data_IF_835858847832
#
_entry.id   IF_835858847832
#
_cell.length_a   1.000
_cell.length_b   1.000
_cell.length_c   1.000
_cell.angle_alpha   90.00
_cell.angle_beta   90.00
_cell.angle_gamma   90.00
#
_symmetry.space_group_name_H-M   'P 1'
#
loop_
_entity.id
_entity.type
_entity.pdbx_description
1 polymer ?
#
# COMPACT_ATOMS: atom_id res chain seq x y z
N UNK A 1 25.80 0.56 -12.14
CA UNK A 1 25.80 1.29 -11.59
C UNK A 1 24.18 1.27 -11.22
N UNK A 2 23.47 1.03 -9.53
CA UNK A 2 22.17 1.14 -9.51
C UNK A 2 21.69 1.95 -9.93
N UNK A 3 20.28 2.51 -9.77
CA UNK A 3 19.54 3.24 -9.83
C UNK A 3 18.68 3.73 -9.10
N UNK A 4 18.02 5.19 -8.21
CA UNK A 4 17.05 5.80 -7.83
C UNK A 4 16.04 6.07 -8.46
N UNK A 5 14.41 5.69 -8.19
CA UNK A 5 13.50 6.71 -8.82
C UNK A 5 12.32 6.58 -7.45
N UNK A 6 12.82 7.76 -7.31
CA UNK A 6 11.52 8.27 -5.90
C UNK A 6 10.31 9.04 -6.97
N UNK A 7 8.54 9.15 -6.38
CA UNK A 7 8.08 9.67 -6.92
C UNK A 7 6.85 9.96 -5.72
N UNK A 8 6.82 11.62 -5.99
CA UNK A 8 5.52 12.05 -5.37
C UNK A 8 4.97 12.64 -5.72
N UNK A 9 3.18 12.09 -5.65
CA UNK A 9 2.43 13.01 -6.32
C UNK A 9 0.97 13.85 -5.01
N UNK A 10 0.63 14.60 -5.60
CA UNK A 10 -0.53 15.87 -5.24
C UNK A 10 -1.73 14.87 -4.69
N UNK A 11 -2.23 13.87 -5.09
CA UNK A 11 -3.07 12.61 -4.79
C UNK A 11 -2.73 11.07 -5.10
N UNK A 12 -3.35 10.33 -4.73
CA UNK A 12 -3.23 9.21 -5.35
C UNK A 12 -3.23 8.77 -7.20
N UNK A 13 -2.23 8.57 -7.27
CA UNK A 13 -1.91 8.12 -9.01
C UNK A 13 -1.50 6.47 -9.13
N UNK A 14 -1.46 6.17 -10.59
CA UNK A 14 -1.49 4.92 -10.86
C UNK A 14 0.27 4.85 -12.04
N UNK A 15 0.86 5.36 -11.70
CA UNK A 15 1.86 5.51 -13.03
C UNK A 15 2.35 4.20 -13.29
N UNK A 16 2.81 3.69 -14.78
CA UNK A 16 3.01 2.67 -15.28
C UNK A 16 4.62 2.59 -15.28
N UNK A 17 5.23 1.60 -15.10
CA UNK A 17 6.90 1.31 -15.10
C UNK A 17 7.26 0.16 -15.75
N UNK A 18 8.07 0.58 -16.96
CA UNK A 18 8.40 -0.49 -17.82
C UNK A 18 10.24 -0.52 -17.43
N UNK A 19 11.20 -1.78 -17.03
CA UNK A 19 11.91 -1.69 -16.77
C UNK A 19 12.80 -1.90 -18.40
N UNK A 20 13.41 -1.04 -18.86
CA UNK A 20 14.16 -1.48 -20.04
C UNK A 20 15.74 -1.19 -19.68
N UNK A 21 16.44 -1.69 -21.12
CA UNK A 21 18.04 -2.53 -20.84
C UNK A 21 18.35 -3.88 -20.49
N UNK A 22 17.56 -4.76 -19.91
CA UNK A 22 17.52 -6.36 -19.77
C UNK A 22 17.52 -6.88 -21.29
N UNK A 23 18.49 -6.41 -21.95
CA UNK A 23 19.24 -7.52 -23.08
C UNK A 23 19.10 -9.09 -22.81
N UNK A 24 18.07 -9.48 -23.43
CA UNK A 24 17.82 -10.77 -23.65
C UNK A 24 19.47 -11.80 -23.08
N UNK A 25 18.93 -12.95 -22.21
CA UNK A 25 19.60 -13.99 -22.23
C UNK A 25 21.30 -14.27 -22.92
N UNK A 26 22.24 -13.27 -21.88
CA UNK A 26 23.56 -13.96 -22.30
C UNK A 26 24.52 -14.36 -21.34
N UNK A 27 25.31 -15.48 -21.45
CA UNK A 27 25.22 -15.68 -20.28
C UNK A 27 26.18 -14.94 -19.68
N UNK A 28 27.18 -13.92 -20.02
CA UNK A 28 27.79 -12.84 -19.79
C UNK A 28 27.09 -11.83 -18.87
N UNK A 29 26.08 -11.19 -18.71
CA UNK A 29 25.06 -10.56 -18.09
C UNK A 29 24.89 -10.97 -16.38
N UNK A 30 25.23 -10.20 -15.10
CA UNK A 30 25.36 -10.00 -14.30
C UNK A 30 23.73 -10.34 -13.76
N UNK A 31 23.14 -11.01 -13.08
CA UNK A 31 21.79 -10.92 -12.63
C UNK A 31 21.25 -9.37 -11.94
N UNK A 32 20.63 -8.76 -12.17
CA UNK A 32 20.13 -7.32 -12.19
C UNK A 32 18.67 -7.12 -11.13
N UNK A 33 19.31 -7.63 -10.01
CA UNK A 33 17.57 -7.32 -9.08
C UNK A 33 17.32 -5.84 -9.21
N UNK A 34 16.29 -5.85 -8.33
CA UNK A 34 15.01 -4.93 -8.36
C UNK A 34 14.07 -4.72 -7.16
N UNK A 35 13.63 -3.54 -6.73
CA UNK A 35 12.94 -2.91 -6.10
C UNK A 35 11.72 -2.31 -6.14
N UNK A 36 10.84 -2.06 -5.90
CA UNK A 36 9.59 -1.35 -5.91
C UNK A 36 8.77 -1.40 -4.40
N UNK A 37 8.45 -0.19 -4.01
CA UNK A 37 7.98 0.37 -2.95
C UNK A 37 6.80 1.00 -2.73
N UNK A 38 5.57 1.40 -2.74
CA UNK A 38 4.50 2.43 -2.37
C UNK A 38 3.72 2.12 -1.12
N UNK A 39 2.73 3.41 -1.06
CA UNK A 39 1.90 3.76 -0.27
C UNK A 39 0.71 2.91 -0.22
N UNK A 40 0.03 2.00 -0.52
CA UNK A 40 -1.28 2.25 -1.04
C UNK A 40 -2.78 3.01 -0.52
N UNK A 41 -3.28 2.90 -1.62
CA UNK A 41 -4.41 4.55 -1.05
C UNK A 41 -3.91 5.65 -0.58
N UNK A 42 -2.80 5.65 -0.16
CA UNK A 42 -2.16 6.64 0.37
C UNK A 42 -2.11 6.30 2.20
N UNK A 43 -2.15 5.45 2.69
CA UNK A 43 -2.13 4.93 3.89
C UNK A 43 -0.48 4.55 4.35
N UNK A 44 0.01 4.51 5.78
CA UNK A 44 1.34 4.15 6.02
C UNK A 44 1.48 3.19 6.44
N UNK A 45 0.82 2.28 5.73
CA UNK A 45 1.71 0.89 5.41
C UNK A 45 2.09 1.04 3.99
N UNK A 46 3.23 0.40 3.85
CA UNK A 46 3.86 0.17 2.23
C UNK A 46 3.77 -1.36 1.70
N UNK A 47 3.87 -0.90 1.06
CA UNK A 47 4.16 -2.46 0.35
C UNK A 47 4.94 -2.83 -0.41
N UNK A 48 6.46 -3.52 -0.55
CA UNK A 48 7.03 -3.77 -1.13
C UNK A 48 7.20 -5.02 -1.74
N UNK A 49 7.71 -4.70 -3.15
CA UNK A 49 7.82 -6.05 -4.11
C UNK A 49 9.73 -6.08 -4.44
N UNK A 50 10.30 -6.98 -4.52
CA UNK A 50 11.76 -7.16 -4.69
C UNK A 50 12.00 -8.24 -5.85
N UNK A 51 12.62 -8.36 -6.88
CA UNK A 51 13.32 -9.63 -7.54
C UNK A 51 14.52 -9.32 -7.61
N UNK A 52 15.05 -10.26 -6.73
CA UNK A 52 16.54 -10.37 -6.69
C UNK A 52 17.43 -11.01 -7.79
N UNK A 53 17.04 -12.04 -8.51
CA UNK A 53 17.68 -12.82 -9.81
C UNK A 53 16.74 -12.26 -10.98
N UNK A 54 16.07 -10.65 -11.17
CA UNK A 54 15.71 -10.75 -12.29
C UNK A 54 16.57 -10.90 -13.32
N UNK A 55 16.55 -11.72 -14.20
CA UNK A 55 17.71 -11.84 -15.56
C UNK A 55 15.88 -11.33 -17.00
N UNK A 56 16.12 -10.39 -17.42
CA UNK A 56 14.87 -10.29 -18.45
C UNK A 56 13.06 -9.69 -17.80
N UNK A 57 12.13 -10.06 -18.71
CA UNK A 57 11.13 -10.12 -18.30
C UNK A 57 10.83 -11.28 -17.56
N UNK A 58 10.63 -10.92 -16.07
CA UNK A 58 10.34 -12.08 -15.51
C UNK A 58 8.54 -11.76 -15.17
N UNK A 59 7.34 -13.12 -14.69
CA UNK A 59 6.11 -12.88 -14.17
C UNK A 59 5.78 -11.52 -13.09
N UNK A 60 6.94 -11.19 -11.88
CA UNK A 60 6.90 -10.06 -11.34
C UNK A 60 6.62 -8.69 -12.24
N UNK A 61 7.76 -8.53 -13.36
CA UNK A 61 7.71 -7.31 -13.94
C UNK A 61 6.61 -7.43 -15.12
N UNK A 62 6.26 -8.70 -15.68
CA UNK A 62 4.55 -8.56 -16.21
C UNK A 62 3.28 -7.50 -14.81
N UNK A 63 3.59 -8.08 -13.81
CA UNK A 63 2.55 -7.85 -12.82
C UNK A 63 2.72 -6.52 -13.07
N UNK A 64 4.44 -5.77 -12.97
CA UNK A 64 4.64 -4.26 -13.11
C UNK A 64 3.97 -3.48 -14.33
N UNK A 65 3.30 -4.71 -14.86
CA UNK A 65 2.35 -3.94 -16.24
C UNK A 65 1.27 -3.47 -16.39
N UNK A 66 0.73 -4.97 -15.54
CA UNK A 66 -1.08 -4.94 -15.26
C UNK A 66 -1.16 -3.62 -13.74
N UNK A 67 -1.41 -2.16 -14.65
CA UNK A 67 -1.23 -1.21 -13.30
C UNK A 67 -2.06 -0.79 -12.55
N UNK A 68 -3.58 -1.02 -13.05
CA UNK A 68 -4.69 -0.14 -12.89
C UNK A 68 -4.84 -0.64 -11.33
N UNK A 69 -4.28 -1.34 -10.44
CA UNK A 69 -4.15 -1.79 -8.83
C UNK A 69 -3.11 -0.76 -8.24
N UNK A 70 -2.15 -0.19 -8.65
CA UNK A 70 -1.24 0.46 -7.90
C UNK A 70 -1.10 1.86 -7.63
N UNK A 71 -2.12 2.16 -6.70
CA UNK A 71 -2.72 3.36 -6.36
C UNK A 71 -2.12 3.85 -5.07
N UNK A 72 -1.53 4.78 -5.40
CA UNK A 72 -0.64 5.51 -4.40
C UNK A 72 -0.34 7.14 -4.90
N UNK A 73 0.10 7.82 -3.35
CA UNK A 73 0.85 9.04 -3.97
C UNK A 73 2.16 8.85 -3.69
N UNK A 74 2.98 8.27 -3.00
CA UNK A 74 4.32 8.27 -2.85
C UNK A 74 4.91 6.49 -3.47
N UNK A 75 5.99 6.75 -4.17
CA UNK A 75 6.51 5.70 -4.98
C UNK A 75 7.79 5.15 -4.63
N UNK A 76 8.73 4.58 -4.62
CA UNK A 76 10.22 4.20 -4.48
C UNK A 76 10.64 3.27 -5.08
N UNK A 77 11.73 3.43 -6.39
CA UNK A 77 12.62 2.23 -6.75
C UNK A 77 13.81 2.16 -6.69
N UNK A 78 14.30 1.42 -6.87
CA UNK A 78 15.98 0.60 -6.67
C UNK A 78 15.89 -0.48 -7.54
N UNK A 79 16.60 -0.11 -8.85
CA UNK A 79 16.90 -0.68 -10.05
C UNK A 79 18.33 -1.28 -9.75
N UNK A 80 18.58 -2.38 -8.92
CA UNK A 80 20.45 -2.95 -8.50
C UNK A 80 20.90 -3.44 -9.77
N UNK A 81 22.35 -2.88 -9.42
CA UNK A 81 23.30 -3.49 -10.54
C UNK A 81 24.02 -4.76 -10.17
N UNK A 82 24.93 -5.27 -10.97
CA UNK A 82 25.47 -6.39 -11.05
C UNK A 82 25.85 -6.36 -9.02
N UNK A 83 25.26 -7.16 -8.13
CA UNK A 83 25.43 -7.59 -6.75
C UNK A 83 26.42 -8.97 -6.98
N UNK A 84 27.12 -8.16 -5.39
CA UNK A 84 28.11 -9.11 -5.10
C UNK A 84 26.54 -10.62 -4.26
N UNK A 85 26.15 -10.16 -3.56
CA UNK A 85 24.90 -11.26 -2.98
C UNK A 85 23.47 -10.97 -3.76
N UNK A 86 22.94 -12.54 -4.04
CA UNK A 86 21.73 -11.99 -4.23
C UNK A 86 20.56 -12.72 -3.79
N UNK A 87 20.14 -11.86 -2.82
CA UNK A 87 19.11 -12.60 -1.48
C UNK A 87 17.80 -11.43 -1.53
N UNK A 88 16.77 -11.51 -0.81
CA UNK A 88 16.01 -11.13 -0.71
C UNK A 88 16.19 -9.60 0.61
N UNK A 89 16.48 -10.57 1.66
CA UNK A 89 16.89 -9.28 2.60
C UNK A 89 18.02 -8.46 2.50
N UNK A 90 18.92 -8.79 1.68
CA UNK A 90 19.54 -7.37 0.80
C UNK A 90 19.52 -6.97 -0.29
N UNK A 91 18.33 -6.84 -0.85
CA UNK A 91 17.48 -5.77 -2.25
C UNK A 91 16.69 -5.07 -1.40
N UNK A 92 17.47 -3.66 -2.24
CA UNK A 92 16.61 -2.80 -1.75
C UNK A 92 15.04 -2.07 -2.79
N UNK A 93 14.17 -1.95 -2.15
CA UNK A 93 14.37 -0.85 -0.92
C UNK A 93 13.90 -1.50 0.13
N UNK A 94 14.65 -0.92 1.40
CA UNK A 94 14.19 -1.84 2.66
C UNK A 94 13.26 -1.31 3.28
N UNK A 95 12.35 -2.07 3.84
CA UNK A 95 11.47 -1.72 4.88
C UNK A 95 11.18 -1.88 6.57
N UNK A 96 10.68 -0.95 7.21
CA UNK A 96 10.82 -1.27 8.63
C UNK A 96 9.37 -0.50 9.37
N UNK A 97 8.63 -0.90 10.42
CA UNK A 97 7.56 -0.71 10.50
C UNK A 97 8.31 0.15 11.88
N UNK A 98 7.93 1.16 12.13
CA UNK A 98 8.41 2.45 13.52
C UNK A 98 7.78 3.60 13.44
N UNK A 99 7.17 4.17 14.92
CA UNK A 99 6.47 5.18 15.02
C UNK A 99 4.75 4.87 14.62
N UNK A 100 4.28 3.82 14.10
CA UNK A 100 3.07 3.56 13.65
C UNK A 100 3.16 3.49 12.10
N UNK A 101 4.06 3.69 11.33
CA UNK A 101 4.23 3.29 9.83
C UNK A 101 5.39 2.69 9.91
N UNK A 102 5.59 2.70 8.07
CA UNK A 102 6.62 2.07 7.32
C UNK A 102 7.26 3.08 6.90
N UNK A 103 8.32 2.92 7.13
CA UNK A 103 9.68 3.62 6.68
C UNK A 103 10.39 2.46 5.33
N UNK A 104 10.30 3.35 4.72
CA UNK A 104 11.22 3.07 3.45
C UNK A 104 12.57 3.51 3.06
N UNK A 105 13.36 2.88 2.58
CA UNK A 105 14.87 3.37 2.36
C UNK A 105 15.15 2.95 1.34
N UNK A 106 15.39 3.53 0.41
CA UNK A 106 16.54 3.29 -0.79
C UNK A 106 17.78 3.78 -0.62
N UNK A 107 19.20 3.10 -1.27
CA UNK A 107 20.43 3.86 -1.29
C UNK A 107 20.77 3.13 -2.53
N UNK A 108 21.67 4.15 -2.87
CA UNK A 108 23.09 4.13 -3.82
C UNK A 108 24.61 4.76 -3.37
N UNK A 109 25.63 3.96 -3.37
CA UNK A 109 26.51 3.91 -2.70
C UNK A 109 27.49 2.54 -1.61
N UNK A 110 28.41 3.29 -1.65
CA UNK A 110 28.66 2.17 -0.48
C UNK A 110 29.22 2.98 1.25
N UNK A 111 28.98 1.91 1.85
CA UNK A 111 29.13 2.69 3.17
C UNK A 111 30.55 1.93 3.98
N UNK A 112 31.26 2.47 4.46
CA UNK A 112 32.78 1.96 5.17
C UNK A 112 32.27 0.84 6.56
N UNK A 113 32.33 -0.43 6.00
CA UNK A 113 32.44 -1.43 7.05
C UNK A 113 33.01 -1.47 8.66
N UNK A 114 33.99 -0.93 8.33
CA UNK A 114 35.20 -0.08 9.37
C UNK A 114 34.19 0.54 10.16
N UNK A 115 33.85 1.80 9.65
CA UNK A 115 32.78 3.06 10.31
C UNK A 115 31.93 2.33 11.31
N UNK A 116 30.96 1.22 10.56
CA UNK A 116 29.69 0.67 11.00
C UNK A 116 30.20 -0.72 11.77
N UNK A 117 31.00 -0.87 11.88
CA UNK A 117 31.40 -1.93 12.93
C UNK A 117 30.90 -1.80 14.45
N UNK A 118 31.68 -0.55 14.97
CA UNK A 118 31.38 0.28 16.31
C UNK A 118 30.51 0.61 16.58
N UNK A 119 28.80 0.76 15.31
CA UNK A 119 27.66 1.15 15.71
C UNK A 119 26.92 0.02 16.60
N UNK A 120 26.30 0.05 17.66
CA UNK A 120 25.78 -0.57 18.63
C UNK A 120 24.38 -0.49 17.65
N UNK A 121 23.41 -1.32 18.02
CA UNK A 121 22.04 -0.89 17.31
C UNK A 121 21.12 -1.78 18.89
N UNK A 122 20.18 -0.88 18.92
CA UNK A 122 19.34 -1.85 19.28
C UNK A 122 18.27 -3.08 19.07
N UNK A 123 17.97 -4.07 19.86
CA UNK A 123 17.88 -5.51 18.93
C UNK A 123 16.11 -4.99 18.31
N UNK A 124 15.55 -4.11 18.43
CA UNK A 124 14.12 -3.58 17.75
C UNK A 124 14.03 -3.00 16.69
N UNK A 125 16.23 -2.71 16.43
CA UNK A 125 16.24 -2.28 14.96
C UNK A 125 17.21 -3.10 14.29
N UNK A 126 17.63 -4.84 14.88
CA UNK A 126 18.60 -4.83 14.26
C UNK A 126 18.18 -5.25 12.84
N UNK A 127 19.38 -5.39 12.23
CA UNK A 127 19.41 -5.54 10.57
C UNK A 127 18.94 -7.19 10.47
N UNK A 128 18.15 -7.70 9.13
CA UNK A 128 17.85 -8.64 9.00
C UNK A 128 19.01 -9.33 7.47
N UNK A 129 19.10 -8.46 7.02
CA UNK A 129 20.13 -8.68 5.65
C UNK A 129 21.74 -8.17 6.56
N UNK A 130 22.88 -8.72 5.44
CA UNK A 130 24.07 -8.13 5.77
C UNK A 130 24.48 -7.19 4.95
N UNK A 131 23.96 -6.52 4.12
CA UNK A 131 24.54 -4.68 3.76
C UNK A 131 24.42 -3.92 4.68
N UNK A 132 25.45 -3.07 4.65
CA UNK A 132 25.90 -2.04 5.30
C UNK A 132 24.97 -0.63 5.40
N UNK A 133 23.93 -1.04 4.19
CA UNK A 133 22.97 -0.17 3.70
C UNK A 133 21.82 -0.12 4.89
N UNK A 134 21.77 -1.50 5.43
CA UNK A 134 20.74 -1.89 5.96
C UNK A 134 21.02 -1.42 7.24
N UNK A 135 22.37 -1.98 7.86
CA UNK A 135 22.54 -0.94 9.34
C UNK A 135 22.65 0.05 9.42
N UNK A 136 22.91 0.78 7.93
CA UNK A 136 23.25 2.35 8.25
C UNK A 136 21.25 2.60 8.39
N UNK A 137 20.78 1.91 7.57
CA UNK A 137 18.83 2.36 7.56
C UNK A 137 18.59 2.00 9.30
N UNK A 138 18.90 1.27 9.92
CA UNK A 138 19.00 0.83 11.33
C UNK A 138 19.05 1.75 12.52
N UNK A 139 20.36 2.18 12.17
CA UNK A 139 21.00 3.56 12.91
C UNK A 139 19.83 4.50 12.44
N UNK A 140 19.49 4.97 11.66
CA UNK A 140 18.83 5.94 11.21
C UNK A 140 17.29 5.92 12.20
N UNK A 141 16.76 4.84 12.02
CA UNK A 141 15.68 4.45 12.68
C UNK A 141 15.85 4.83 14.19
N UNK A 142 16.99 4.38 14.94
CA UNK A 142 17.85 4.56 16.30
C UNK A 142 17.69 5.88 16.86
N UNK A 143 18.32 6.62 15.97
CA UNK A 143 18.44 7.96 15.66
C UNK A 143 16.62 9.20 16.01
N UNK A 144 16.38 8.30 15.73
CA UNK A 144 14.57 9.12 14.96
C UNK A 144 13.95 8.69 16.41
N UNK A 145 14.08 7.18 17.18
CA UNK A 145 13.92 7.14 18.10
C UNK A 145 13.91 8.00 19.50
N UNK A 146 15.35 8.18 19.41
CA UNK A 146 16.45 9.00 20.44
C UNK A 146 15.62 10.40 20.56
N UNK A 147 15.11 10.61 19.15
CA UNK A 147 14.66 12.27 19.08
C UNK A 147 13.47 11.84 19.49
N UNK A 148 12.81 11.08 19.53
CA UNK A 148 11.14 10.83 20.26
C UNK A 148 10.57 11.16 19.34
N UNK A 149 10.79 10.96 17.69
CA UNK A 149 10.21 11.50 16.69
C UNK A 149 9.27 9.99 15.93
N UNK A 150 8.13 10.18 15.20
CA UNK A 150 7.45 9.25 14.90
C UNK A 150 7.23 9.05 13.33
N UNK A 151 7.34 10.72 12.89
CA UNK A 151 7.13 10.72 11.72
C UNK A 151 8.49 11.47 10.76
N UNK A 152 8.80 11.60 9.78
CA UNK A 152 9.73 12.45 9.45
C UNK A 152 9.82 13.90 9.60
N UNK A 153 8.14 14.44 9.61
CA UNK A 153 8.56 15.68 10.22
C UNK A 153 8.57 16.06 11.26
N UNK A 154 8.51 14.95 12.13
CA UNK A 154 8.69 15.29 13.96
C UNK A 154 10.09 15.23 14.51
N UNK A 155 11.10 15.30 13.81
CA UNK A 155 12.56 15.26 13.77
C UNK A 155 12.87 16.68 13.41
N UNK A 156 12.20 17.47 12.16
CA UNK A 156 12.39 18.97 12.25
C UNK A 156 13.57 18.41 10.70
N UNK A 157 13.25 19.12 9.42
CA UNK A 157 14.31 19.27 8.62
C UNK A 157 15.88 19.44 8.51
N UNK A 158 15.83 20.44 9.14
CA UNK A 158 17.36 21.23 9.76
C UNK A 158 18.22 20.13 10.64
N UNK A 159 17.10 19.38 11.49
CA UNK A 159 17.78 18.13 12.26
C UNK A 159 17.69 17.05 11.09
N UNK A 160 17.11 16.75 10.04
CA UNK A 160 16.64 15.34 9.81
C UNK A 160 18.32 15.76 8.51
N UNK A 161 18.39 16.94 7.57
CA UNK A 161 19.47 17.21 7.25
C UNK A 161 21.09 16.61 7.86
N UNK A 162 21.19 17.00 9.10
CA UNK A 162 22.16 16.74 9.83
C UNK A 162 22.77 15.37 9.72
N UNK A 163 21.10 14.84 10.73
CA UNK A 163 21.37 13.28 10.70
C UNK A 163 21.99 12.19 9.05
N UNK A 164 21.37 12.93 8.08
CA UNK A 164 21.66 12.44 6.97
C UNK A 164 22.98 12.96 5.96
N UNK A 165 23.52 13.90 7.20
CA UNK A 165 25.44 14.60 6.66
C UNK A 165 25.61 13.52 7.88
N UNK A 166 25.53 12.92 8.95
CA UNK A 166 26.55 12.32 10.15
C UNK A 166 26.38 10.86 9.17
N UNK A 167 25.37 10.52 8.65
CA UNK A 167 25.07 9.10 7.95
C UNK A 167 26.28 9.21 6.71
N UNK A 168 26.31 10.11 5.79
CA UNK A 168 27.16 10.61 4.28
C UNK A 168 28.83 10.35 5.22
N UNK A 169 28.87 10.69 6.31
CA UNK A 169 29.91 10.43 6.95
C UNK A 169 30.52 8.87 7.17
N UNK A 170 29.80 8.11 6.80
CA UNK A 170 29.83 6.44 6.83
C UNK A 170 30.64 6.24 5.77
N UNK A 171 30.02 6.91 4.58
CA UNK A 171 31.04 6.74 3.13
C UNK A 171 29.33 7.14 1.93
N UNK A 172 29.63 6.64 0.71
CA UNK A 172 28.91 7.53 -0.31
C UNK A 172 27.44 6.68 0.00
N UNK A 173 26.70 8.30 -0.44
CA UNK A 173 25.14 8.16 -0.13
C UNK A 173 24.45 8.84 -1.08
N UNK A 174 23.99 8.57 -1.89
CA UNK A 174 22.35 8.58 -2.92
C UNK A 174 21.60 8.16 -2.42
N UNK A 175 20.79 8.60 -1.53
CA UNK A 175 19.27 8.28 -0.72
C UNK A 175 17.76 8.82 -1.14
N UNK A 176 17.05 7.64 -1.19
CA UNK A 176 15.62 8.30 -1.20
C UNK A 176 15.04 7.19 0.39
N UNK A 177 14.21 8.14 1.15
CA UNK A 177 13.93 7.91 2.41
C UNK A 177 12.47 8.40 2.23
N UNK A 178 11.17 7.28 2.71
CA UNK A 178 9.72 8.14 2.94
C UNK A 178 9.29 7.63 4.29
N UNK A 179 8.27 7.84 5.01
CA UNK A 179 7.64 7.22 5.61
C UNK A 179 5.93 7.10 5.45
N UNK A 180 5.61 7.61 4.35
CA UNK A 180 4.17 7.52 3.96
C UNK A 180 3.97 8.61 3.25
N UNK A 181 3.84 9.71 3.78
CA UNK A 181 3.79 11.47 4.00
C UNK A 181 5.11 12.21 3.22
N UNK A 182 6.01 11.84 3.60
CA UNK A 182 7.23 12.92 2.90
C UNK A 182 7.95 11.88 2.34
N UNK A 183 8.68 12.36 0.77
CA UNK A 183 9.57 11.79 0.13
C UNK A 183 10.56 12.57 0.15
N UNK A 184 12.02 11.96 1.18
CA UNK A 184 13.26 12.67 0.96
C UNK A 184 14.23 12.34 0.29
N UNK A 185 14.95 13.32 -0.37
CA UNK A 185 15.68 12.61 -1.31
C UNK A 185 17.25 13.62 -0.66
N UNK A 186 18.30 12.83 -0.77
CA UNK A 186 19.89 13.26 -0.54
C UNK A 186 20.81 12.94 -1.14
N UNK A 187 21.32 14.11 -1.73
CA UNK A 187 22.46 13.87 -2.66
C UNK A 187 23.93 13.38 -1.75
N UNK A 188 25.01 12.86 -1.98
CA UNK A 188 25.98 12.31 -1.25
C UNK A 188 27.08 14.02 -1.81
N UNK A 189 27.34 13.92 -0.18
CA UNK A 189 28.20 15.42 -0.11
C UNK A 189 29.72 15.43 -1.21
N UNK A 190 30.14 14.19 -1.64
CA UNK A 190 31.22 13.96 -2.20
C UNK A 190 31.04 13.92 -3.65
N UNK A 191 29.93 14.31 -3.85
CA UNK A 191 29.62 13.81 -5.68
C UNK A 191 29.34 12.64 -5.89
N UNK A 192 29.12 11.57 -5.22
CA UNK A 192 29.17 10.72 -5.89
C UNK A 192 27.77 10.30 -6.40
N UNK A 193 27.81 9.72 -8.12
CA UNK A 193 26.61 9.71 -8.88
C UNK A 193 25.90 11.52 -9.02
N UNK A 194 25.07 11.20 -9.73
CA UNK A 194 24.25 11.89 -9.84
C UNK A 194 22.62 11.66 -9.33
N UNK A 195 21.89 12.86 -8.41
CA UNK A 195 20.85 12.74 -8.17
C UNK A 195 20.29 14.26 -8.57
N UNK A 196 18.81 13.93 -9.25
CA UNK A 196 17.89 15.11 -10.04
C UNK A 196 16.81 15.21 -9.75
N UNK A 197 15.71 16.61 -9.56
CA UNK A 197 14.86 16.57 -9.16
C UNK A 197 14.08 17.24 -10.41
N UNK A 198 12.85 16.88 -10.78
CA UNK A 198 12.37 17.60 -12.10
C UNK A 198 10.66 17.45 -11.38
N UNK A 199 9.98 18.71 -11.42
CA UNK A 199 8.48 18.61 -11.04
C UNK A 199 7.32 19.04 -12.64
N UNK A 200 6.79 18.12 -12.86
CA UNK A 200 5.55 18.42 -13.43
C UNK A 200 4.72 18.83 -12.61
N UNK A 201 3.62 20.08 -13.34
CA UNK A 201 2.23 20.56 -12.33
C UNK A 201 1.18 20.45 -13.92
N UNK A 202 -0.27 20.69 -13.58
CA UNK A 202 -0.93 20.46 -14.61
C UNK A 202 -1.00 21.92 -15.20
N UNK A 203 -1.95 22.18 -16.49
CA UNK A 203 -1.66 21.55 -17.16
C UNK A 203 -1.15 21.20 -17.82
N UNK A 204 -0.45 19.93 -18.46
CA UNK A 204 0.42 19.35 -19.10
C UNK A 204 0.05 18.92 -20.33
N UNK A 205 0.30 19.84 -21.53
CA UNK A 205 -0.68 19.25 -22.55
C UNK A 205 0.57 17.99 -23.17
N UNK A 206 -0.10 16.70 -23.45
CA UNK A 206 0.23 15.92 -24.33
C UNK A 206 1.81 14.93 -23.70
N UNK A 207 2.66 15.10 -22.85
CA UNK A 207 3.57 14.38 -22.29
C UNK A 207 2.97 13.98 -20.92
N UNK A 208 2.76 12.82 -21.22
CA UNK A 208 2.06 12.05 -19.74
C UNK A 208 3.41 10.63 -20.00
N UNK A 209 4.55 10.74 -20.90
CA UNK A 209 5.57 9.63 -20.37
C UNK A 209 7.07 10.41 -20.51
N UNK A 210 7.87 9.60 -19.59
CA UNK A 210 9.34 9.88 -19.75
C UNK A 210 10.30 8.33 -19.89
N UNK A 211 11.45 8.67 -20.32
CA UNK A 211 12.41 7.80 -20.34
C UNK A 211 13.48 7.88 -20.31
N UNK A 212 13.95 6.76 -19.68
CA UNK A 212 15.95 6.91 -20.09
C UNK A 212 16.12 5.19 -20.35
N UNK A 213 17.47 4.86 -20.36
CA UNK A 213 17.87 3.85 -20.68
C UNK A 213 17.51 2.22 -20.24
N UNK A 214 16.98 2.62 -18.69
CA UNK A 214 16.57 1.96 -17.45
C UNK A 214 15.15 1.45 -17.75
N UNK A 215 14.49 2.51 -17.90
CA UNK A 215 12.80 2.97 -17.83
C UNK A 215 12.41 3.23 -18.24
N UNK A 216 11.00 3.29 -18.61
CA UNK A 216 9.74 3.56 -18.81
C UNK A 216 8.87 4.02 -17.69
N UNK A 217 8.56 5.97 -17.74
CA UNK A 217 7.51 6.11 -17.01
C UNK A 217 6.13 6.64 -17.57
N UNK A 218 5.24 6.10 -16.95
CA UNK A 218 4.40 6.64 -18.32
C UNK A 218 2.75 6.60 -16.49
N UNK A 219 2.59 7.84 -16.99
CA UNK A 219 1.17 8.36 -16.60
C UNK A 219 -0.14 7.82 -17.47
N UNK A 220 -1.36 7.61 -17.18
CA UNK A 220 -2.53 6.75 -17.59
C UNK A 220 -3.38 8.67 -18.24
N UNK A 221 -3.80 8.78 -19.09
CA UNK A 221 -4.78 9.56 -19.61
C UNK A 221 -5.90 9.60 -18.92
N UNK A 222 -6.09 10.72 -17.84
CA UNK A 222 -7.30 10.93 -17.12
C UNK A 222 -6.54 11.74 -15.76
N UNK A 223 -7.30 10.92 -14.45
CA UNK A 223 -6.92 11.03 -13.44
C UNK A 223 -5.44 11.63 -12.96
N UNK A 224 -4.41 10.96 -13.47
CA UNK A 224 -3.12 11.14 -13.03
C UNK A 224 -2.46 12.32 -14.63
N UNK A 225 -2.88 12.30 -15.26
CA UNK A 225 -2.48 13.74 -16.25
C UNK A 225 -2.67 15.20 -15.79
N UNK A 226 -4.10 15.37 -14.84
CA UNK A 226 -3.77 16.44 -14.24
C UNK A 226 -3.33 16.40 -12.55
N UNK A 227 -2.39 15.33 -12.19
CA UNK A 227 -1.49 15.33 -11.20
C UNK A 227 -0.48 16.22 -11.11
N UNK A 228 -0.02 16.80 -9.82
CA UNK A 228 1.41 17.39 -10.12
C UNK A 228 2.46 16.10 -9.23
N UNK A 229 3.40 16.08 -10.16
CA UNK A 229 4.44 15.43 -9.47
C UNK A 229 5.91 15.83 -9.36
N UNK A 230 6.38 15.02 -8.41
CA UNK A 230 7.92 15.67 -8.07
C UNK A 230 8.32 14.03 -8.69
N UNK A 231 9.31 13.91 -9.55
CA UNK A 231 10.33 13.04 -9.93
C UNK A 231 11.73 13.39 -9.08
N UNK A 232 12.26 11.89 -8.23
CA UNK A 232 13.59 12.39 -8.46
C UNK A 232 14.35 11.26 -8.45
N UNK A 233 15.54 11.17 -9.34
CA UNK A 233 15.85 10.16 -10.49
C UNK A 233 17.81 10.13 -10.22
N UNK A 234 18.04 9.05 -10.31
CA UNK A 234 19.68 9.10 -10.31
C UNK A 234 20.07 9.25 -11.94
N UNK A 235 19.31 9.07 -12.97
CA UNK A 235 19.45 9.09 -14.01
C UNK A 235 18.06 9.80 -14.46
N UNK A 236 18.47 11.58 -14.98
CA UNK A 236 16.99 11.84 -15.22
C UNK A 236 16.50 11.20 -16.63
N UNK A 237 15.14 11.56 -16.97
CA UNK A 237 13.98 10.85 -17.79
C UNK A 237 13.99 12.11 -18.78
N UNK A 238 14.10 11.24 -20.04
CA UNK A 238 13.84 12.51 -21.14
C UNK A 238 12.16 13.29 -21.07
N UNK A 239 12.01 14.32 -21.51
CA UNK A 239 11.05 14.73 -21.47
C UNK A 239 10.19 15.92 -20.37
N UNK A 240 11.03 15.27 -19.27
CA UNK A 240 11.30 16.53 -18.07
C UNK A 240 12.12 17.39 -17.65
N UNK A 241 12.13 18.17 -17.32
CA UNK A 241 13.37 19.17 -16.96
C UNK A 241 13.62 18.75 -15.56
N UNK A 242 14.84 18.61 -15.48
CA UNK A 242 15.46 18.22 -14.30
C UNK A 242 16.28 18.73 -13.30
N UNK A 243 16.32 19.11 -12.59
CA UNK A 243 17.67 20.22 -11.98
C UNK A 243 18.35 18.87 -10.70
N UNK A 244 19.79 19.00 -11.50
CA UNK A 244 20.53 18.24 -10.38
C UNK A 244 20.79 19.19 -8.99
N UNK A 245 20.64 18.06 -7.99
CA UNK A 245 20.90 18.46 -6.61
C UNK A 245 22.05 18.67 -6.19
N UNK A 246 22.43 19.74 -5.64
CA UNK A 246 23.93 20.41 -5.33
C UNK A 246 24.62 18.94 -4.46
N UNK A 247 25.90 18.46 -4.18
CA UNK A 247 26.50 17.59 -3.18
C UNK A 247 26.50 17.74 -1.83
N UNK A 248 25.65 17.09 -0.93
CA UNK A 248 25.42 17.61 0.34
C UNK A 248 24.16 17.56 1.18
N UNK A 249 23.20 18.08 -0.55
CA UNK A 249 21.63 18.76 0.24
C UNK A 249 20.81 18.01 0.52
N UNK A 250 19.44 17.93 1.14
CA UNK A 250 18.52 17.20 1.42
C UNK A 250 17.43 18.17 0.44
N UNK A 251 16.38 17.39 -0.19
CA UNK A 251 15.23 17.56 -0.64
C UNK A 251 14.23 16.87 -0.35
N UNK A 252 13.09 17.90 0.19
CA UNK A 252 11.83 17.16 0.70
C UNK A 252 10.44 17.40 -0.45
N UNK A 253 10.00 16.71 -0.27
CA UNK A 253 8.97 16.48 -1.39
C UNK A 253 7.47 15.72 -0.75
N UNK A 254 6.22 17.04 -0.43
CA UNK A 254 4.90 16.17 -0.25
C UNK A 254 4.09 16.72 -1.04
N UNK A 255 3.00 15.67 -1.40
CA UNK A 255 2.11 16.21 -2.20
C UNK A 255 2.36 16.64 -3.73
N UNK A 256 3.15 16.24 -3.88
CA UNK A 256 3.56 16.63 -5.88
C UNK A 256 4.45 17.65 -5.64
N UNK A 257 5.05 18.69 -4.46
CA UNK A 257 5.49 19.84 -4.73
C UNK A 257 6.73 19.81 -3.30
N UNK A 258 7.83 20.47 -3.78
CA UNK A 258 9.13 20.27 -2.91
C UNK A 258 8.41 21.09 -1.39
N UNK A 259 8.68 21.17 -0.01
CA UNK A 259 7.96 21.60 0.36
C UNK A 259 9.40 22.43 1.71
N UNK A 260 10.79 21.64 1.43
CA UNK A 260 11.89 22.42 1.99
C UNK A 260 13.19 21.53 1.06
N UNK A 261 14.36 22.28 1.62
CA UNK A 261 15.16 21.52 1.12
C UNK A 261 16.93 22.63 1.60
N UNK A 262 17.73 21.54 1.81
CA UNK A 262 18.81 22.43 2.48
C UNK A 262 19.63 23.83 1.78
N UNK A 263 19.44 23.70 0.26
CA UNK A 263 19.63 24.24 -0.64
C UNK A 263 18.33 25.06 -1.30
N UNK A 264 18.07 26.63 -0.37
CA UNK A 264 16.99 26.99 -0.82
C UNK A 264 16.55 27.31 -2.52
N UNK A 265 17.66 27.69 -3.14
CA UNK A 265 17.27 27.58 -4.40
C UNK A 265 16.46 26.54 -4.99
N UNK A 266 17.04 25.70 -4.60
CA UNK A 266 15.92 23.85 -4.99
C UNK A 266 14.57 24.12 -4.99
N UNK A 267 14.11 24.82 -4.28
CA UNK A 267 12.65 24.91 -4.06
C UNK A 267 12.48 25.54 -4.98
N UNK A 268 12.81 26.45 -5.31
CA UNK A 268 12.34 27.78 -6.45
C UNK A 268 12.32 27.27 -7.61
N UNK A 269 13.60 26.53 -8.06
CA UNK A 269 13.94 25.81 -9.05
C UNK A 269 13.02 24.74 -9.54
N UNK A 270 12.61 23.78 -8.33
CA UNK A 270 11.86 22.89 -8.69
C UNK A 270 10.58 22.66 -8.50
N UNK A 271 10.21 23.58 -7.75
CA UNK A 271 8.44 24.42 -7.84
C UNK A 271 8.29 25.23 -8.94
N UNK A 272 9.04 25.90 -9.77
CA UNK A 272 8.59 27.22 -10.60
C UNK A 272 7.68 28.09 -9.67
N UNK A 273 7.20 28.65 -10.65
CA UNK A 273 6.33 29.28 -9.85
C UNK A 273 5.12 29.01 -9.41
N UNK A 274 4.86 27.93 -9.37
CA UNK A 274 3.65 27.08 -8.94
C UNK A 274 4.03 27.00 -7.35
N UNK A 275 3.10 27.70 -6.93
CA UNK A 275 2.81 27.43 -5.30
C UNK A 275 3.11 26.14 -4.43
N UNK A 276 3.89 25.89 -3.33
CA UNK A 276 3.73 24.72 -2.96
C UNK A 276 1.66 24.65 -2.37
N UNK A 277 1.21 23.08 -2.61
CA UNK A 277 0.05 23.24 -2.20
C UNK A 277 -0.40 23.69 -0.81
N UNK A 278 -0.91 24.69 -0.72
CA UNK A 278 -1.58 25.18 0.37
C UNK A 278 -1.39 23.96 1.68
N UNK A 279 -0.83 24.16 2.88
CA UNK A 279 -2.02 23.04 3.69
C UNK A 279 -3.27 23.25 4.19
N UNK A 280 -3.57 21.98 3.14
CA UNK A 280 -5.31 22.05 3.62
C UNK A 280 -5.16 21.50 4.57
N UNK A 281 -6.10 22.02 5.85
CA UNK A 281 -6.16 21.47 6.61
C UNK A 281 -5.96 20.22 7.09
N UNK A 282 -4.44 20.66 7.71
CA UNK A 282 -4.20 19.24 8.67
C UNK A 282 -5.30 17.82 9.06
N UNK A 283 -5.48 17.47 7.89
CA UNK A 283 -6.31 15.91 8.55
C UNK A 283 -4.93 15.27 8.80
N UNK A 284 -4.80 15.02 10.08
CA UNK A 284 -4.17 14.79 10.84
C UNK A 284 -4.51 13.35 11.07
N UNK A 285 -3.93 12.59 9.77
CA UNK A 285 -4.10 11.23 10.15
C UNK A 285 -2.31 10.67 10.84
N UNK A 286 -3.43 11.03 12.03
CA UNK A 286 -2.68 10.39 13.19
C UNK A 286 -2.22 8.83 12.60
N UNK A 287 -1.23 8.60 12.88
CA UNK A 287 -0.36 6.80 12.63
C UNK A 287 -1.47 6.43 13.95
N UNK A 288 -2.03 5.60 13.42
CA UNK A 288 -3.18 4.59 14.75
C UNK A 288 -2.18 4.48 15.61
N UNK A 289 -2.75 5.27 16.99
CA UNK A 289 -1.53 4.79 18.36
C UNK A 289 -1.29 3.73 18.19
N UNK A 290 -0.54 3.17 18.10
CA UNK A 290 -0.04 2.00 18.56
C UNK A 290 -0.19 1.18 19.62
N UNK A 291 -1.02 -0.13 19.92
CA UNK A 291 -1.83 -0.34 20.88
C UNK A 291 -1.82 0.46 22.05
N UNK A 292 -2.04 1.38 22.31
CA UNK A 292 -2.29 2.30 23.70
C UNK A 292 -3.72 1.49 24.54
N UNK A 293 -2.73 0.56 25.70
CA UNK A 293 -3.92 0.18 26.68
C UNK A 293 -4.18 0.72 27.38
N UNK A 294 -4.85 2.28 26.68
CA UNK A 294 -5.53 3.37 27.58
C UNK A 294 -7.06 2.73 27.83
N UNK A 295 -7.71 2.94 28.84
CA UNK A 295 -8.87 2.03 28.81
C UNK A 295 -10.04 2.92 27.59
N UNK A 296 -10.31 2.03 26.91
CA UNK A 296 -11.48 2.34 26.30
C UNK A 296 -12.46 2.86 26.82
N UNK A 297 -13.04 3.89 25.70
CA UNK A 297 -14.28 4.79 26.45
C UNK A 297 -15.56 3.44 26.16
N UNK A 298 -16.51 3.61 26.65
CA UNK A 298 -17.47 2.09 27.21
C UNK A 298 -17.96 1.77 25.90
N UNK A 299 -17.91 0.39 25.18
CA UNK A 299 -18.47 -0.10 23.84
C UNK A 299 -19.63 -0.64 24.41
N UNK A 300 -20.49 -0.20 23.55
CA UNK A 300 -21.94 -0.24 24.13
C UNK A 300 -22.21 -1.65 23.82
N UNK A 301 -22.68 -2.46 24.75
CA UNK A 301 -22.71 -4.03 24.63
C UNK A 301 -24.27 -4.10 24.44
N UNK A 302 -24.59 -4.95 23.51
CA UNK A 302 -26.43 -4.84 23.23
C UNK A 302 -26.88 -6.46 23.98
N UNK A 303 -27.94 -6.86 24.76
CA UNK A 303 -28.43 -8.01 25.01
C UNK A 303 -29.49 -8.66 23.97
N UNK A 304 -29.60 -8.73 22.72
CA UNK A 304 -30.65 -9.02 21.52
C UNK A 304 -31.45 -10.20 22.17
N UNK A 305 -32.53 -9.76 22.47
CA UNK A 305 -33.48 -11.18 22.33
C UNK A 305 -34.54 -11.25 21.62
N UNK A 306 -34.13 -11.66 20.28
CA UNK A 306 -35.53 -11.89 19.20
C UNK A 306 -36.58 -13.47 19.78
N UNK A 307 -37.82 -13.61 19.70
CA UNK A 307 -38.41 -14.64 19.95
C UNK A 307 -39.68 -14.81 18.72
N UNK A 308 -39.54 -15.89 18.19
CA UNK A 308 -40.78 -15.91 16.67
C UNK A 308 -41.80 -16.99 17.05
N UNK A 309 -42.78 -16.97 17.33
CA UNK A 309 -43.47 -18.05 17.66
C UNK A 309 -44.60 -17.66 16.40
N UNK A 310 -44.48 -19.33 15.29
CA UNK A 310 -45.38 -19.87 14.57
C UNK A 310 -46.60 -20.76 15.06
N UNK A 311 -47.85 -20.39 15.17
CA UNK A 311 -49.39 -21.20 15.35
C UNK A 311 -49.98 -22.08 14.01
N UNK A 312 -49.82 -23.09 13.92
CA UNK A 312 -50.28 -23.89 12.71
C UNK A 312 -51.92 -24.08 13.32
N UNK A 313 -52.94 -23.93 11.98
CA UNK A 313 -54.13 -24.30 12.24
C UNK A 313 -54.55 -25.85 12.31
N UNK A 314 -53.58 -26.73 11.31
CA UNK A 314 -53.52 -27.80 10.86
C UNK A 314 -51.87 -28.64 11.35
N UNK A 315 -51.56 -29.63 12.00
CA UNK A 315 -50.34 -29.82 12.43
C UNK A 315 -49.35 -30.17 11.02
N UNK A 316 -48.37 -29.70 11.54
CA UNK A 316 -47.01 -29.81 10.69
C UNK A 316 -46.41 -30.99 10.70
N UNK A 317 -46.76 -32.14 9.24
CA UNK A 317 -46.06 -33.63 10.00
C UNK A 317 -44.74 -33.69 9.95
N UNK A 318 -43.93 -32.98 8.46
CA UNK A 318 -42.78 -32.98 8.37
C UNK A 318 -42.51 -32.00 7.70
N UNK A 319 -41.18 -31.02 8.18
CA UNK A 319 -40.64 -29.80 7.83
C UNK A 319 -39.14 -29.69 8.00
N UNK A 320 -38.19 -29.08 6.85
CA UNK A 320 -37.23 -28.65 6.84
C UNK A 320 -37.12 -27.17 6.87
N UNK A 321 -36.51 -26.68 7.80
CA UNK A 321 -36.17 -25.22 7.66
C UNK A 321 -34.97 -24.57 8.15
N UNK A 322 -34.62 -23.57 7.58
CA UNK A 322 -33.24 -22.98 7.11
C UNK A 322 -33.39 -21.19 7.85
N UNK A 323 -32.45 -21.58 9.22
CA UNK A 323 -32.36 -20.75 9.97
C UNK A 323 -31.01 -19.26 9.61
N UNK A 324 -31.39 -18.28 9.66
CA UNK A 324 -29.69 -17.75 9.90
C UNK A 324 -30.17 -16.28 10.65
N UNK A 325 -30.18 -16.51 11.79
CA UNK A 325 -30.65 -15.82 12.81
C UNK A 325 -29.62 -15.65 13.67
N UNK A 326 -28.27 -16.19 13.50
CA UNK A 326 -26.87 -15.60 14.16
C UNK A 326 -26.51 -14.02 13.42
N UNK A 327 -25.97 -12.88 14.15
CA UNK A 327 -25.86 -12.14 13.91
C UNK A 327 -24.53 -12.12 13.13
N UNK A 328 -24.47 -10.77 11.97
CA UNK A 328 -23.06 -11.23 11.36
C UNK A 328 -22.06 -10.53 11.73
N UNK A 329 -20.61 -10.80 12.43
CA UNK A 329 -19.48 -9.52 12.84
C UNK A 329 -18.65 -8.87 11.65
N UNK A 330 -19.00 -8.02 12.02
CA UNK A 330 -18.42 -7.13 10.85
C UNK A 330 -17.49 -6.06 11.68
N UNK A 331 -17.21 -4.95 10.67
CA UNK A 331 -16.64 -3.74 11.50
C UNK A 331 -17.38 -3.09 12.01
N UNK A 332 -18.60 -2.71 12.06
CA UNK A 332 -19.70 -2.29 13.30
C UNK A 332 -20.31 -2.85 14.23
N UNK A 333 -20.49 -4.10 14.67
CA UNK A 333 -20.82 -4.65 15.16
C UNK A 333 -19.88 -6.32 15.72
N UNK A 334 -19.17 -6.90 16.98
CA UNK A 334 -18.77 -7.80 17.45
C UNK A 334 -19.86 -8.30 18.31
N UNK A 335 -20.19 -9.81 17.78
CA UNK A 335 -20.89 -11.08 18.52
C UNK A 335 -19.73 -11.57 19.74
N UNK A 336 -20.63 -11.55 21.04
CA UNK A 336 -19.67 -11.98 22.23
C UNK A 336 -20.97 -13.05 22.44
N UNK A 337 -21.65 -13.82 22.44
CA UNK A 337 -22.28 -14.70 22.80
C UNK A 337 -23.41 -14.40 22.04
N UNK A 338 -23.95 -16.29 21.55
CA UNK A 338 -24.83 -16.46 20.87
C UNK A 338 -25.33 -17.87 21.39
N UNK A 339 -26.88 -17.80 21.04
CA UNK A 339 -27.60 -19.13 21.27
C UNK A 339 -28.92 -18.71 21.00
N UNK A 340 -29.45 -20.10 19.91
CA UNK A 340 -30.59 -20.22 19.33
C UNK A 340 -31.50 -21.62 20.03
N UNK A 341 -32.61 -21.11 20.83
CA UNK A 341 -33.44 -22.52 21.35
C UNK A 341 -34.37 -22.61 19.80
N UNK A 342 -34.93 -23.63 19.48
CA UNK A 342 -35.69 -23.95 18.58
C UNK A 342 -36.68 -25.30 19.38
N UNK A 343 -38.28 -24.91 19.33
CA UNK A 343 -38.85 -25.79 19.47
C UNK A 343 -40.31 -26.19 18.89
N UNK A 344 -40.20 -27.81 18.36
CA UNK A 344 -39.61 -28.74 19.39
C UNK A 344 -38.18 -28.69 18.97
N UNK A 345 -38.30 -29.97 19.40
CA UNK A 345 -36.07 -30.37 18.73
C UNK A 345 -36.65 -30.96 17.87
N UNK A 346 -35.35 -31.13 17.12
CA UNK A 346 -35.55 -31.34 15.58
C UNK A 346 -34.05 -31.94 15.47
N UNK A 347 -33.51 -32.43 13.90
CA UNK A 347 -32.19 -32.65 13.73
C UNK A 347 -31.23 -31.30 12.80
N UNK A 348 -30.56 -31.20 14.02
CA UNK A 348 -30.12 -30.19 13.28
C UNK A 348 -28.57 -30.13 12.81
N UNK A 349 -28.42 -28.98 11.44
CA UNK A 349 -26.92 -28.87 10.71
C UNK A 349 -26.52 -27.58 10.65
N UNK A 350 -25.26 -27.54 11.34
CA UNK A 350 -25.42 -26.07 11.10
C UNK A 350 -23.96 -26.28 10.15
N UNK A 351 -23.98 -24.61 9.21
CA UNK A 351 -22.92 -25.11 8.58
C UNK A 351 -22.79 -23.58 7.82
N UNK A 352 -22.08 -23.08 7.09
CA UNK A 352 -21.89 -21.50 6.65
C UNK A 352 -21.97 -21.79 5.06
N UNK A 353 -22.49 -20.40 4.39
CA UNK A 353 -22.98 -20.50 3.28
C UNK A 353 -22.27 -20.18 2.66
N UNK A 354 -22.19 -20.05 1.25
CA UNK A 354 -21.25 -19.16 -0.01
C UNK A 354 -21.02 -17.68 0.26
N UNK A 355 -21.84 -17.56 1.32
CA UNK A 355 -22.07 -15.62 1.31
C UNK A 355 -21.06 -15.48 3.15
N UNK A 356 -20.69 -16.79 3.62
CA UNK A 356 -20.18 -16.80 4.84
C UNK A 356 -21.06 -16.27 5.89
N UNK A 357 -22.48 -16.34 5.51
CA UNK A 357 -23.85 -16.50 6.80
C UNK A 357 -23.51 -17.81 7.56
N UNK A 358 -23.43 -18.16 8.52
CA UNK A 358 -23.67 -19.35 9.81
C UNK A 358 -25.53 -19.48 9.33
N UNK A 359 -25.70 -20.76 9.19
CA UNK A 359 -26.75 -21.46 8.70
C UNK A 359 -27.54 -22.80 9.61
N UNK A 360 -28.58 -22.87 10.27
CA UNK A 360 -29.26 -23.50 10.98
C UNK A 360 -30.31 -24.25 10.52
N UNK A 361 -29.69 -25.16 9.42
CA UNK A 361 -30.78 -26.37 8.64
C UNK A 361 -31.61 -27.07 10.26
N UNK A 362 -32.65 -27.49 10.40
CA UNK A 362 -33.36 -28.37 11.37
C UNK A 362 -34.42 -28.88 10.49
N UNK A 363 -34.48 -30.60 10.33
CA UNK A 363 -35.17 -31.48 10.01
C UNK A 363 -36.47 -32.22 11.25
N UNK A 364 -37.76 -31.96 11.31
CA UNK A 364 -38.85 -32.44 11.83
C UNK A 364 -39.25 -32.76 11.27
N UNK A 365 -39.03 -34.14 12.04
CA UNK A 365 -39.89 -35.88 11.52
C UNK A 365 -40.70 -35.97 12.44
N UNK A 366 -41.43 -35.00 13.63
CA UNK A 366 -42.54 -35.76 14.10
C UNK A 366 -43.80 -34.14 13.87
N UNK A 367 -45.09 -34.61 13.85
CA UNK A 367 -46.12 -33.71 13.51
C UNK A 367 -46.07 -32.26 14.69
N UNK A 368 -46.20 -31.21 14.26
CA UNK A 368 -45.95 -30.09 15.51
C UNK A 368 -47.22 -29.21 15.09
N UNK A 369 -47.66 -28.66 15.79
CA UNK A 369 -48.68 -27.35 15.59
C UNK A 369 -48.29 -25.90 16.41
N UNK A 370 -46.81 -26.20 16.73
CA UNK A 370 -46.48 -24.83 17.23
C UNK A 370 -44.70 -24.86 17.07
N UNK A 371 -44.28 -23.76 16.57
CA UNK A 371 -42.56 -23.95 16.35
C UNK A 371 -42.28 -22.73 17.14
N UNK A 372 -41.30 -22.36 17.94
CA UNK A 372 -40.58 -21.25 18.58
C UNK A 372 -39.40 -21.15 18.25
N UNK A 373 -38.72 -20.28 18.13
CA UNK A 373 -38.02 -19.63 17.92
C UNK A 373 -37.08 -18.53 19.11
N UNK A 374 -35.73 -18.97 19.75
CA UNK A 374 -35.56 -17.68 20.76
C UNK A 374 -33.84 -17.43 20.43
N UNK A 375 -33.87 -16.58 19.58
CA UNK A 375 -32.38 -16.00 19.16
C UNK A 375 -31.97 -15.51 20.43
N UNK A 376 -30.90 -15.41 21.46
CA UNK A 376 -30.25 -14.77 22.51
C UNK A 376 -28.83 -14.25 21.67
N UNK A 377 -28.58 -12.66 21.24
CA UNK A 377 -27.46 -12.52 21.38
C UNK A 377 -27.04 -11.61 21.89
N UNK A 378 -25.85 -11.32 22.80
CA UNK A 378 -24.87 -10.61 23.46
C UNK A 378 -23.64 -9.84 22.36
N UNK A 379 -23.96 -8.39 21.70
CA UNK A 379 -23.55 -7.85 20.76
C UNK A 379 -22.32 -6.33 20.97
N UNK A 380 -21.64 -6.50 20.95
CA UNK A 380 -20.74 -4.76 21.36
C UNK A 380 -20.75 -4.51 19.49
N UNK A 381 -21.06 -3.12 19.78
CA UNK A 381 -21.36 -2.65 18.79
C UNK A 381 -19.96 -1.20 18.84
N UNK A 382 -19.49 -1.56 17.29
CA UNK A 382 -18.40 -0.04 17.33
C UNK A 382 -19.55 1.12 16.69
N UNK A 383 -18.17 2.06 17.79
CA UNK A 383 -18.60 3.78 17.66
C UNK A 383 -18.64 4.01 15.99
N UNK A 384 -17.72 3.78 15.31
CA UNK A 384 -17.82 3.93 14.18
C UNK A 384 -17.44 2.91 12.99
N UNK A 385 -18.17 3.01 12.02
CA UNK A 385 -18.01 2.07 10.90
C UNK A 385 -17.02 1.80 10.44
N UNK A 386 -15.90 1.05 10.54
CA UNK A 386 -14.92 1.13 9.30
C UNK A 386 -15.22 1.14 7.88
N UNK A 387 -15.41 2.21 7.17
CA UNK A 387 -15.66 2.21 6.05
C UNK A 387 -14.52 1.64 5.50
N UNK A 388 -13.40 1.38 5.43
CA UNK A 388 -12.38 0.47 4.90
C UNK A 388 -11.80 -0.54 5.51
N UNK A 389 -12.98 -1.58 6.21
CA UNK A 389 -12.99 -2.86 6.51
C UNK A 389 -13.36 -3.60 5.24
N UNK A 390 -12.18 -4.27 4.53
CA UNK A 390 -12.60 -5.13 3.54
C UNK A 390 -13.89 -6.15 3.83
N UNK A 391 -14.75 -5.95 2.90
CA UNK A 391 -15.81 -6.45 2.76
C UNK A 391 -15.51 -7.73 2.79
N UNK A 392 -15.67 -8.52 3.72
CA UNK A 392 -15.21 -10.28 4.12
C UNK A 392 -15.08 -11.19 2.83
N UNK A 393 -15.94 -10.99 1.52
CA UNK A 393 -15.97 -11.49 0.49
C UNK A 393 -16.56 -10.53 -0.89
N UNK A 394 -15.52 -10.03 -1.82
CA UNK A 394 -15.61 -9.31 -3.02
C UNK A 394 -15.92 -10.31 -4.36
N UNK A 395 -16.01 -11.71 -3.92
CA UNK A 395 -15.81 -12.46 -4.88
C UNK A 395 -16.53 -13.96 -4.30
N UNK A 396 -17.17 -14.44 -5.12
CA UNK A 396 -18.32 -16.02 -4.92
C UNK A 396 -17.20 -16.57 -4.87
N UNK A 397 -17.34 -17.85 -3.92
CA UNK A 397 -15.61 -18.53 -4.08
C UNK A 397 -16.66 -19.63 -4.24
N UNK A 398 -16.76 -19.51 -5.55
CA UNK A 398 -17.68 -20.51 -6.85
C UNK A 398 -16.06 -21.09 -7.50
N UNK A 399 -15.54 -22.82 -6.84
CA UNK A 399 -14.14 -23.52 -7.56
C UNK A 399 -14.89 -24.22 -8.89
N UNK A 400 -14.81 -23.52 -10.26
CA UNK A 400 -15.28 -24.07 -11.37
C UNK A 400 -14.54 -25.15 -11.73
N UNK A 401 -15.46 -26.37 -11.83
CA UNK A 401 -14.36 -27.65 -12.58
C UNK A 401 -13.57 -27.09 -13.90
N UNK A 402 -12.88 -27.72 -14.08
CA UNK A 402 -12.01 -27.20 -15.62
C UNK A 402 -13.20 -26.92 -16.80
N UNK A 403 -13.87 -27.85 -17.20
CA UNK A 403 -15.04 -27.82 -18.14
C UNK A 403 -16.27 -26.87 -17.86
N UNK A 404 -16.25 -27.00 -16.38
CA UNK A 404 -17.37 -25.68 -16.07
C UNK A 404 -17.12 -24.44 -16.72
N UNK A 405 -15.37 -24.07 -15.76
CA UNK A 405 -15.20 -22.82 -16.50
C UNK A 405 -15.24 -22.73 -17.77
N UNK A 406 -14.94 -23.28 -18.95
CA UNK A 406 -15.27 -23.07 -20.07
C UNK A 406 -16.07 -23.35 -20.90
N UNK A 407 -17.21 -23.74 -20.18
CA UNK A 407 -18.56 -23.53 -20.35
C UNK A 407 -19.26 -22.46 -19.77
N UNK A 408 -18.41 -21.71 -19.34
CA UNK A 408 -18.74 -20.19 -18.53
C UNK A 408 -17.91 -18.92 -18.60
N UNK A 409 -17.14 -19.69 -19.95
CA UNK A 409 -16.24 -18.11 -20.32
C UNK A 409 -17.20 -17.45 -20.76
N UNK A 410 -18.37 -17.77 -21.78
CA UNK A 410 -19.20 -16.80 -22.51
C UNK A 410 -19.95 -15.60 -21.79
N UNK A 411 -20.24 -15.93 -20.22
CA UNK A 411 -21.13 -15.32 -19.13
C UNK A 411 -20.43 -14.68 -18.08
N UNK A 412 -19.04 -15.27 -17.96
CA UNK A 412 -17.84 -14.79 -17.11
C UNK A 412 -17.17 -13.20 -17.59
N UNK A 413 -16.90 -13.45 -18.67
CA UNK A 413 -16.77 -12.21 -19.95
C UNK A 413 -17.80 -11.23 -19.82
N UNK A 414 -17.43 -10.09 -19.19
CA UNK A 414 -18.58 -8.97 -19.77
C UNK A 414 -19.04 -9.27 -21.44
N UNK A 415 -20.33 -9.78 -21.44
CA UNK A 415 -20.81 -8.99 -22.59
C UNK A 415 -20.06 -7.70 -23.88
N UNK A 416 -19.03 -7.74 -24.18
CA UNK A 416 -18.89 -6.84 -25.22
C UNK A 416 -19.85 -6.06 -26.02
N UNK A 417 -20.58 -4.82 -25.29
CA UNK A 417 -21.29 -4.14 -25.44
C UNK A 417 -20.73 -3.55 -26.93
N UNK A 418 -21.17 -3.50 -27.95
CA UNK A 418 -21.03 -3.03 -29.48
C UNK A 418 -20.87 -1.11 -28.67
N UNK A 419 -19.52 -0.59 -29.30
CA UNK A 419 -19.25 0.92 -29.11
C UNK A 419 -20.13 1.73 -28.90
N UNK A 420 -21.27 1.31 -29.52
CA UNK A 420 -22.34 2.52 -29.90
C UNK A 420 -23.45 2.37 -28.36
N UNK A 421 -23.44 0.68 -27.97
CA UNK A 421 -24.20 0.89 -26.42
C UNK A 421 -23.32 1.48 -25.89
N UNK A 422 -22.16 1.21 -25.21
CA UNK A 422 -21.32 1.51 -24.94
C UNK A 422 -21.26 3.52 -24.82
N UNK A 423 -21.27 3.83 -25.45
CA UNK A 423 -21.74 5.24 -25.85
C UNK A 423 -22.79 5.98 -25.08
N UNK A 424 -23.89 4.92 -25.53
CA UNK A 424 -25.23 5.53 -25.21
C UNK A 424 -25.39 5.57 -23.52
N UNK A 425 -24.73 4.70 -22.97
CA UNK A 425 -24.85 4.32 -21.40
C UNK A 425 -23.62 5.10 -20.62
N UNK A 426 -22.11 5.65 -21.27
CA UNK A 426 -21.89 6.44 -21.07
C UNK A 426 -22.69 8.37 -21.03
N UNK A 427 -23.18 8.48 -22.46
CA UNK A 427 -24.09 9.61 -22.14
C UNK A 427 -25.26 9.98 -21.28
N UNK A 428 -26.19 8.86 -20.98
CA UNK A 428 -26.99 8.58 -20.11
C UNK A 428 -26.53 8.39 -18.54
N UNK A 429 -24.95 8.02 -18.31
CA UNK A 429 -24.34 8.24 -16.89
C UNK A 429 -23.95 9.22 -16.51
N UNK A 430 -23.76 10.33 -17.98
CA UNK A 430 -23.14 11.43 -17.54
C UNK A 430 -24.60 12.58 -17.23
N UNK A 431 -25.70 12.34 -17.14
CA UNK A 431 -26.62 13.17 -17.59
C UNK A 431 -27.57 13.44 -16.00
N UNK A 432 -27.28 12.77 -15.03
CA UNK A 432 -27.78 12.44 -13.77
C UNK A 432 -26.62 13.34 -12.73
#
# INVERSE_FOLDING_TARGET
MSQLLGMSFDGVASPSIRLSGWARHDAAVQPSGWGFAWYPAGDYAAAVIKDPIATGETAMTELLRDWDRFRAATFLCHLRGAAKRVAQEDTLPFSRSFGGRDWVFAHTGDFDPVKLAALELPAVFAPVGHTNSERVFCWLLNRVDQLGARRLADVGWEKLHELLSELNGFGTANLLLSDGEDLIAYRDARGFGELSAGRRVPPSVGQASWSNRFLELGLEPGEGANRSLVLVATTPLEGLDFVGLTPGTTLVSRRGAVIWSSDPQLVGWVNGNAPPPALAAQGVMSAPPGPSLAPTAPSRVLWVRHETIYRYASPVERSTHVFRLEPVHDSRQRLLEYDLEIFPQGKFRRYEDVFGNVVVGVDFEHPYSELRLVSKAKIELAREPDLWAPSRRASIPLVWMPWQRQMMVPYLLPAELPEVQLRELSEFAMSF
#
